data_IF_797859788522
#
_entry.id   IF_797859788522
#
_cell.length_a   1.000
_cell.length_b   1.000
_cell.length_c   1.000
_cell.angle_alpha   90.00
_cell.angle_beta   90.00
_cell.angle_gamma   90.00
#
_symmetry.space_group_name_H-M   'P 1'
#
loop_
_entity.id
_entity.type
_entity.pdbx_description
1 polymer ?
#
# COMPACT_ATOMS: atom_id res chain seq x y z
N UNK A 1 11.00 7.47 5.99
CA UNK A 1 12.32 6.17 6.01
C UNK A 1 11.66 4.60 6.41
N UNK A 2 11.31 3.96 7.21
CA UNK A 2 10.81 3.07 7.99
C UNK A 2 9.94 2.11 6.14
N UNK A 3 9.45 3.27 5.55
CA UNK A 3 8.62 2.06 4.80
C UNK A 3 9.37 1.32 3.35
N UNK A 4 10.55 2.58 3.18
CA UNK A 4 10.92 2.05 1.74
C UNK A 4 11.90 1.32 1.77
N UNK A 5 11.84 0.24 3.12
CA UNK A 5 13.23 -1.24 2.43
C UNK A 5 12.01 -2.23 2.80
N UNK A 6 10.85 -2.24 2.93
CA UNK A 6 10.47 -3.46 3.05
C UNK A 6 9.97 -3.89 1.65
N UNK A 7 9.10 -4.89 1.43
CA UNK A 7 8.50 -5.56 0.39
C UNK A 7 8.31 -4.81 -0.59
N UNK A 8 8.01 -3.76 -1.18
CA UNK A 8 8.07 -2.90 -2.19
C UNK A 8 9.73 -2.36 -3.28
N UNK A 9 10.24 -2.89 -2.13
CA UNK A 9 11.61 -2.83 -2.79
C UNK A 9 11.96 -3.45 -4.21
N UNK A 10 11.30 -4.44 -4.51
CA UNK A 10 10.72 -4.88 -5.93
C UNK A 10 9.71 -4.23 -6.85
N UNK A 11 9.10 -3.73 -6.41
CA UNK A 11 8.15 -2.55 -6.99
C UNK A 11 8.73 -0.98 -7.57
N UNK A 12 9.48 -1.17 -8.15
CA UNK A 12 10.03 0.13 -9.08
C UNK A 12 9.13 0.78 -9.76
N UNK A 13 7.92 0.79 -9.57
CA UNK A 13 6.92 1.31 -10.56
C UNK A 13 6.52 2.42 -9.93
N UNK A 14 6.44 2.13 -8.44
CA UNK A 14 5.92 2.80 -7.40
C UNK A 14 4.29 2.94 -7.12
N UNK A 15 3.80 1.75 -7.78
CA UNK A 15 2.25 1.94 -7.98
C UNK A 15 2.03 1.13 -6.44
N UNK A 16 2.22 -0.02 -5.93
CA UNK A 16 2.46 -0.15 -4.44
C UNK A 16 2.44 0.66 -3.76
N UNK A 17 2.02 0.66 -2.53
CA UNK A 17 2.09 1.61 -1.09
C UNK A 17 2.09 1.01 0.30
N UNK A 18 2.96 0.95 1.32
CA UNK A 18 2.43 0.43 2.59
C UNK A 18 1.87 1.88 3.11
N UNK A 19 0.84 2.04 3.83
CA UNK A 19 0.09 2.71 4.28
C UNK A 19 0.19 2.04 5.99
N UNK A 20 0.53 3.12 6.67
CA UNK A 20 0.63 2.79 8.19
C UNK A 20 -0.41 4.07 8.74
N UNK A 21 -1.05 3.25 10.15
CA UNK A 21 -1.72 4.57 10.87
C UNK A 21 -1.52 3.99 12.17
N UNK A 22 -1.34 4.76 13.01
CA UNK A 22 -1.08 4.61 14.89
C UNK A 22 -2.39 5.00 15.23
N UNK A 23 -2.98 4.86 16.19
CA UNK A 23 -4.21 5.25 17.05
C UNK A 23 -3.81 4.60 18.24
N UNK A 24 -3.89 5.95 19.69
CA UNK A 24 -3.30 5.78 20.91
C UNK A 24 -4.42 6.78 21.42
N UNK A 25 -4.23 5.88 22.64
CA UNK A 25 -5.38 6.31 24.15
C UNK A 25 -4.64 6.24 25.18
N UNK A 26 -4.75 6.98 26.23
CA UNK A 26 -4.79 6.88 27.86
C UNK A 26 -5.05 5.53 28.41
N UNK A 27 -4.44 4.44 28.71
CA UNK A 27 -5.04 3.39 29.43
C UNK A 27 -4.98 3.83 30.81
N UNK A 28 -5.08 4.58 31.01
CA UNK A 28 -5.46 4.64 32.97
C UNK A 28 -6.52 5.92 32.53
N UNK A 29 -7.17 5.59 33.39
CA UNK A 29 -8.64 6.29 33.66
C UNK A 29 -8.48 7.92 33.82
N UNK A 30 -9.37 8.51 33.90
CA UNK A 30 -8.82 10.34 33.90
C UNK A 30 -8.61 10.25 35.88
N UNK A 31 -7.54 11.00 36.50
CA UNK A 31 -7.53 11.54 37.52
C UNK A 31 -6.90 10.57 38.56
N UNK A 32 -6.72 9.00 38.07
CA UNK A 32 -6.16 7.65 38.43
C UNK A 32 -4.32 7.26 37.70
N UNK A 33 -3.78 8.38 36.77
CA UNK A 33 -2.56 8.20 36.39
C UNK A 33 -1.54 8.49 37.62
N UNK A 34 -0.73 8.12 37.66
CA UNK A 34 0.51 8.51 38.91
C UNK A 34 1.13 9.39 38.35
N UNK A 35 1.43 10.48 39.02
CA UNK A 35 2.24 11.76 39.00
C UNK A 35 3.79 11.23 37.91
N UNK A 36 4.17 12.09 36.83
CA UNK A 36 4.79 11.82 36.46
C UNK A 36 5.35 10.26 35.25
N UNK A 37 4.20 9.57 35.30
CA UNK A 37 4.10 8.09 34.48
C UNK A 37 2.79 8.45 33.27
N UNK A 38 2.74 8.25 32.16
CA UNK A 38 1.68 8.40 31.36
C UNK A 38 2.22 6.68 30.95
N UNK A 39 0.97 6.12 30.46
CA UNK A 39 0.36 4.89 29.76
C UNK A 39 0.16 5.09 28.62
N UNK A 40 0.20 4.37 27.73
CA UNK A 40 -0.69 4.66 26.53
C UNK A 40 -0.82 3.13 25.64
N UNK A 41 -2.05 2.99 25.13
CA UNK A 41 -2.65 1.27 24.77
C UNK A 41 -2.60 1.99 22.97
N UNK A 42 -2.37 0.97 22.18
CA UNK A 42 -3.26 1.42 20.77
C UNK A 42 -2.84 0.41 20.14
N UNK A 43 -3.42 0.38 18.44
CA UNK A 43 -2.91 -0.33 17.51
C UNK A 43 -2.39 0.26 16.23
N UNK A 44 -1.16 -0.18 15.53
CA UNK A 44 -0.95 0.08 14.33
C UNK A 44 -1.24 -0.60 13.59
N UNK A 45 -1.65 -0.13 12.83
CA UNK A 45 -2.36 -0.92 11.21
C UNK A 45 -1.69 -0.53 9.70
N UNK A 46 -1.46 -1.73 9.55
CA UNK A 46 -0.58 -1.89 8.00
C UNK A 46 -1.49 -2.25 7.15
N UNK A 47 -1.70 -1.31 6.19
CA UNK A 47 -2.31 -1.53 4.31
C UNK A 47 -1.20 -1.37 3.54
N UNK A 48 -1.11 -2.79 2.55
CA UNK A 48 -0.83 -2.54 1.37
C UNK A 48 -1.78 -2.39 0.57
N UNK A 49 -1.82 -1.08 -0.06
CA UNK A 49 -2.89 -0.42 -1.54
C UNK A 49 -1.78 -0.10 -2.85
N UNK A 50 -2.91 0.11 -3.68
CA UNK A 50 -2.64 0.28 -5.14
C UNK A 50 -2.77 1.79 -5.13
N UNK A 51 -1.87 2.60 -5.20
CA UNK A 51 -1.93 4.33 -4.64
C UNK A 51 -2.83 5.04 -6.09
N UNK A 52 -2.68 4.18 -7.25
CA UNK A 52 -2.94 5.09 -8.52
C UNK A 52 -4.57 4.68 -8.18
N UNK A 53 -5.28 3.59 -7.81
CA UNK A 53 -6.45 3.28 -8.17
C UNK A 53 -7.44 2.88 -6.29
N UNK A 54 -6.72 2.90 -5.60
CA UNK A 54 -6.82 2.91 -4.30
C UNK A 54 -7.15 1.62 -3.73
N UNK A 55 -6.91 0.45 -4.58
CA UNK A 55 -7.23 -0.79 -4.14
C UNK A 55 -6.27 -1.38 -2.99
N UNK A 56 -7.24 -2.05 -1.94
CA UNK A 56 -6.56 -2.90 -1.18
C UNK A 56 -6.28 -3.96 -0.89
N UNK A 57 -5.28 -4.70 -1.06
CA UNK A 57 -4.99 -5.82 -0.76
C UNK A 57 -4.71 -7.02 0.56
N UNK A 58 -4.36 -6.35 1.55
CA UNK A 58 -3.70 -6.71 2.61
C UNK A 58 -3.82 -5.89 3.73
N UNK A 59 -4.35 -5.91 5.07
CA UNK A 59 -4.01 -5.64 6.10
C UNK A 59 -3.57 -6.47 7.38
N UNK A 60 -2.94 -5.74 8.08
CA UNK A 60 -2.91 -6.27 9.27
C UNK A 60 -2.48 -5.18 10.82
N UNK A 61 -2.85 -5.30 11.53
CA UNK A 61 -2.49 -4.68 13.18
C UNK A 61 -2.03 -5.24 13.80
N UNK A 62 -1.36 -4.39 14.64
CA UNK A 62 -0.27 -4.57 15.94
C UNK A 62 -1.03 -4.03 17.40
N UNK A 63 -0.95 -4.64 18.69
CA UNK A 63 -1.55 -4.11 19.70
C UNK A 63 -0.02 -3.44 20.23
N UNK A 64 -0.34 -1.98 20.08
CA UNK A 64 0.83 -1.24 20.93
C UNK A 64 0.67 -0.45 22.60
N UNK A 65 1.76 -0.64 23.20
CA UNK A 65 1.58 -0.06 24.69
C UNK A 65 2.90 0.51 24.92
N UNK A 66 2.98 1.68 25.91
CA UNK A 66 4.18 1.38 26.75
C UNK A 66 3.72 2.58 28.19
N UNK A 67 4.16 2.17 29.07
CA UNK A 67 4.35 2.45 29.93
C UNK A 67 5.22 3.50 30.71
N UNK A 68 5.63 4.79 30.31
CA UNK A 68 6.91 5.43 30.65
C UNK A 68 7.11 6.90 31.77
N UNK A 69 8.03 6.79 32.50
CA UNK A 69 8.21 8.21 32.96
C UNK A 69 7.93 9.56 31.78
N UNK A 70 7.39 10.66 32.23
CA UNK A 70 7.54 12.09 31.34
C UNK A 70 5.93 11.65 30.97
N UNK A 71 5.54 12.43 30.16
CA UNK A 71 4.09 12.76 29.17
C UNK A 71 3.69 11.94 28.14
N UNK A 72 2.66 11.95 27.40
CA UNK A 72 2.14 11.21 26.43
C UNK A 72 3.44 11.49 25.31
N UNK A 73 4.30 12.65 24.88
CA UNK A 73 4.81 12.84 23.35
C UNK A 73 6.18 11.52 23.81
N UNK A 74 6.42 11.17 24.95
CA UNK A 74 7.71 10.23 25.86
C UNK A 74 7.31 9.00 25.60
N UNK A 75 5.70 8.44 25.83
CA UNK A 75 5.40 7.24 25.48
C UNK A 75 4.99 7.09 24.03
N UNK A 76 4.72 7.92 23.56
CA UNK A 76 4.69 8.09 21.95
C UNK A 76 5.65 7.68 21.08
N UNK A 77 6.88 8.38 21.41
CA UNK A 77 8.40 8.17 21.21
C UNK A 77 8.84 7.00 21.53
N UNK A 78 8.42 6.28 23.13
CA UNK A 78 8.95 5.08 23.24
C UNK A 78 8.54 3.82 22.16
N UNK A 79 7.42 3.69 21.79
CA UNK A 79 6.44 3.41 21.29
C UNK A 79 6.74 2.98 19.31
N UNK A 80 7.13 4.17 19.20
CA UNK A 80 7.66 4.43 17.72
C UNK A 80 9.16 3.84 17.68
N UNK A 81 9.78 3.56 18.84
CA UNK A 81 11.39 3.46 18.74
C UNK A 81 11.51 2.14 19.03
N UNK A 82 10.16 1.61 19.36
CA UNK A 82 10.25 -0.07 19.62
C UNK A 82 9.60 -0.63 18.20
N UNK A 83 8.76 -0.08 17.19
CA UNK A 83 8.59 -0.65 16.12
C UNK A 83 9.77 -0.13 15.05
N UNK A 84 10.32 -2.10 15.70
CA UNK A 84 11.54 -2.44 14.41
C UNK A 84 11.26 -3.03 13.12
N UNK A 85 11.82 -2.56 12.02
CA UNK A 85 11.77 -3.21 10.65
C UNK A 85 12.24 -4.97 10.85
N UNK A 86 12.72 -5.52 11.89
CA UNK A 86 13.30 -6.50 11.99
C UNK A 86 12.30 -7.20 12.54
N UNK A 87 11.08 -6.65 13.29
CA UNK A 87 10.29 -7.39 13.97
C UNK A 87 9.62 -8.02 12.62
N UNK A 88 9.29 -9.84 13.28
CA UNK A 88 8.87 -10.80 12.44
C UNK A 88 7.41 -10.25 11.66
N UNK A 89 6.60 -9.56 12.26
CA UNK A 89 5.30 -8.89 11.85
C UNK A 89 5.66 -8.46 10.27
N UNK A 90 6.67 -7.97 10.23
CA UNK A 90 6.88 -7.05 8.42
C UNK A 90 6.56 -7.93 8.03
N UNK A 91 7.97 -8.98 8.03
CA UNK A 91 8.13 -10.09 7.18
C UNK A 91 7.08 -10.75 6.93
N UNK A 92 6.25 -10.93 7.78
CA UNK A 92 4.96 -12.11 7.70
C UNK A 92 4.19 -11.06 6.90
N UNK A 93 3.67 -9.77 7.26
CA UNK A 93 2.88 -8.63 6.33
C UNK A 93 3.16 -8.95 5.34
N UNK A 94 4.38 -8.59 4.61
CA UNK A 94 4.71 -8.36 3.54
C UNK A 94 5.03 -9.78 2.24
N UNK A 95 4.99 -10.42 3.41
CA UNK A 95 4.87 -12.00 2.62
C UNK A 95 3.47 -12.58 1.92
N UNK A 96 2.74 -11.85 3.27
CA UNK A 96 1.25 -12.15 3.16
C UNK A 96 0.84 -11.35 1.80
N UNK A 97 1.03 -9.81 2.06
CA UNK A 97 0.46 -9.28 0.77
C UNK A 97 1.06 -9.16 -0.16
N UNK A 98 2.30 -10.51 -0.68
CA UNK A 98 2.85 -10.90 -1.78
C UNK A 98 1.81 -11.32 -2.06
N UNK A 99 1.48 -12.51 -1.74
CA UNK A 99 0.39 -13.28 -1.97
C UNK A 99 -0.66 -12.86 -2.16
N UNK A 100 -1.20 -12.39 -1.86
CA UNK A 100 -2.90 -11.87 -2.03
C UNK A 100 -2.62 -11.28 -2.90
N UNK A 101 -1.89 -10.10 -3.55
CA UNK A 101 -1.48 -9.30 -4.81
C UNK A 101 -1.18 -10.26 -6.12
N UNK A 102 -0.67 -10.78 -5.81
CA UNK A 102 0.03 -12.27 -7.24
C UNK A 102 -1.67 -12.89 -7.40
N UNK A 103 -1.91 -13.66 -6.59
CA UNK A 103 -3.13 -14.08 -6.79
C UNK A 103 -4.74 -13.58 -7.03
N UNK A 104 -4.42 -12.17 -6.67
CA UNK A 104 -5.88 -10.82 -7.13
C UNK A 104 -5.29 -10.76 -8.97
N UNK A 105 -4.17 -10.54 -9.46
CA UNK A 105 -4.01 -9.93 -9.92
C UNK A 105 -3.62 -11.72 -11.17
N UNK A 106 -3.55 -12.59 -10.80
CA UNK A 106 -3.53 -14.14 -11.35
C UNK A 106 -5.39 -14.66 -11.56
N UNK A 107 -5.92 -14.16 -10.81
CA UNK A 107 -7.30 -14.66 -10.77
C UNK A 107 -8.10 -13.77 -11.96
N UNK A 108 -7.86 -12.67 -12.13
CA UNK A 108 -8.45 -11.66 -12.48
C UNK A 108 -7.68 -10.79 -13.79
N UNK A 109 -6.51 -11.70 -14.35
CA UNK A 109 -5.94 -11.17 -15.34
C UNK A 109 -6.91 -11.13 -16.61
N UNK A 110 -7.31 -11.90 -17.20
CA UNK A 110 -8.41 -12.18 -18.43
C UNK A 110 -8.96 -11.22 -18.24
N UNK A 111 -10.04 -10.55 -17.28
CA UNK A 111 -10.93 -9.24 -17.31
C UNK A 111 -10.61 -8.46 -17.47
N UNK A 112 -8.61 -7.76 -16.67
CA UNK A 112 -8.48 -6.94 -17.21
C UNK A 112 -7.63 -6.75 -18.34
N UNK A 113 -7.05 -7.57 -18.62
CA UNK A 113 -7.04 -7.16 -20.34
C UNK A 113 -8.12 -7.18 -21.24
N UNK A 114 -9.68 -7.73 -20.74
CA UNK A 114 -10.60 -7.38 -21.65
C UNK A 114 -10.85 -5.85 -21.24
N UNK A 115 -10.78 -5.78 -20.29
CA UNK A 115 -10.98 -4.40 -20.03
C UNK A 115 -10.09 -3.39 -20.35
N UNK A 116 -9.10 -3.49 -20.66
CA UNK A 116 -7.98 -2.62 -21.07
C UNK A 116 -8.14 -2.52 -22.88
N UNK A 117 -8.61 -3.65 -23.60
CA UNK A 117 -8.73 -3.48 -24.92
C UNK A 117 -10.05 -3.28 -25.23
N UNK A 118 -11.30 -3.08 -24.25
CA UNK A 118 -12.56 -2.31 -24.82
C UNK A 118 -12.10 -0.83 -24.59
N UNK A 119 -11.43 -0.45 -24.02
CA UNK A 119 -11.04 0.89 -23.14
C UNK A 119 -10.67 1.18 -24.59
N UNK A 120 -9.23 0.62 -25.45
CA UNK A 120 -8.89 0.90 -26.32
C UNK A 120 -9.57 0.73 -27.91
N UNK A 121 -10.62 -0.15 -28.16
CA UNK A 121 -11.51 0.12 -29.31
C UNK A 121 -12.51 0.89 -28.70
N UNK A 122 -12.69 1.32 -27.63
CA UNK A 122 -13.96 2.66 -27.54
C UNK A 122 -13.38 3.48 -27.74
N UNK A 123 -11.79 3.85 -28.38
CA UNK A 123 -10.89 5.10 -28.46
C UNK A 123 -10.65 5.88 -27.33
N UNK A 124 -10.86 5.69 -25.95
CA UNK A 124 -10.59 5.59 -24.77
C UNK A 124 -9.24 5.88 -24.44
N UNK A 125 -8.74 6.24 -24.95
CA UNK A 125 -6.87 6.11 -24.72
C UNK A 125 -6.22 6.52 -23.32
N UNK A 126 -6.77 7.24 -23.03
CA UNK A 126 -5.97 8.62 -21.96
C UNK A 126 -6.54 7.18 -20.27
N UNK A 127 -7.93 6.80 -20.68
CA UNK A 127 -8.34 6.12 -19.68
C UNK A 127 -7.88 4.94 -20.05
N UNK A 128 -7.49 4.50 -21.03
CA UNK A 128 -6.93 2.95 -21.26
C UNK A 128 -5.54 3.28 -20.28
N UNK A 129 -4.60 3.98 -21.26
CA UNK A 129 -2.96 4.49 -20.42
C UNK A 129 -3.28 4.59 -18.56
N UNK A 130 -4.05 5.39 -18.27
CA UNK A 130 -4.07 5.38 -17.15
C UNK A 130 -4.64 3.90 -15.98
N UNK A 131 -5.64 3.07 -16.92
CA UNK A 131 -5.91 1.94 -15.99
C UNK A 131 -4.64 0.75 -16.10
N UNK A 132 -3.97 0.94 -17.27
CA UNK A 132 -2.56 0.21 -17.69
C UNK A 132 -1.67 0.20 -16.57
N UNK A 133 -1.73 2.05 -16.25
CA UNK A 133 -0.49 1.95 -15.25
C UNK A 133 -0.73 1.60 -13.64
N UNK A 134 -1.70 1.69 -13.47
CA UNK A 134 -2.16 0.80 -12.26
C UNK A 134 -1.91 -0.85 -11.96
N UNK A 135 -1.54 -1.45 -13.17
CA UNK A 135 -1.42 -3.09 -12.85
C UNK A 135 0.72 -2.80 -12.38
N UNK A 136 0.74 -3.44 -11.23
CA UNK A 136 2.30 -3.72 -11.25
C UNK A 136 2.98 -4.31 -11.93
N UNK A 137 4.18 -4.36 -12.04
CA UNK A 137 5.10 -5.04 -12.30
C UNK A 137 5.24 -6.43 -12.19
N UNK A 138 5.07 -6.71 -10.87
CA UNK A 138 4.85 -8.27 -10.58
C UNK A 138 3.51 -9.05 -11.09
N UNK A 139 2.84 -8.46 -12.04
CA UNK A 139 2.00 -9.09 -12.34
C UNK A 139 2.44 -10.47 -13.51
N UNK A 140 1.76 -11.71 -13.55
CA UNK A 140 2.44 -12.49 -14.38
C UNK A 140 2.06 -12.58 -15.90
N UNK A 141 0.84 -11.70 -16.50
CA UNK A 141 0.70 -11.24 -17.50
C UNK A 141 1.64 -9.49 -17.91
N UNK A 142 1.86 -8.86 -17.32
CA UNK A 142 2.26 -7.97 -17.42
C UNK A 142 2.88 -7.62 -18.61
N UNK A 143 3.40 -8.54 -19.64
CA UNK A 143 4.29 -8.58 -20.81
C UNK A 143 3.41 -7.56 -21.49
N UNK A 144 1.88 -8.23 -21.67
CA UNK A 144 0.61 -7.90 -22.18
C UNK A 144 0.38 -6.60 -21.93
N UNK A 145 0.12 -6.35 -20.79
CA UNK A 145 0.04 -5.42 -20.33
C UNK A 145 0.97 -4.21 -20.71
N UNK A 146 2.38 -4.21 -21.17
CA UNK A 146 3.21 -3.43 -21.73
C UNK A 146 3.03 -3.29 -22.54
N UNK A 147 2.43 -4.37 -23.44
CA UNK A 147 2.12 -4.37 -25.13
C UNK A 147 1.17 -3.02 -25.41
N UNK A 148 -0.26 -3.68 -24.64
CA UNK A 148 -1.25 -2.70 -25.07
C UNK A 148 -0.88 -1.14 -24.43
N UNK A 149 -0.08 -1.16 -23.13
CA UNK A 149 0.18 0.56 -23.10
C UNK A 149 0.80 1.49 -24.22
N UNK A 150 1.97 0.09 -25.11
CA UNK A 150 2.85 1.15 -26.06
C UNK A 150 1.69 1.03 -26.73
N UNK A 151 0.31 0.58 -27.40
CA UNK A 151 -0.38 0.77 -27.96
C UNK A 151 -1.36 1.72 -27.99
N UNK A 152 -1.93 1.97 -26.51
CA UNK A 152 -2.98 3.05 -26.36
C UNK A 152 -2.00 4.21 -26.38
N UNK A 153 -0.65 4.38 -26.13
CA UNK A 153 0.25 5.66 -25.64
C UNK A 153 0.21 6.23 -27.46
N UNK A 154 0.58 5.47 -28.20
CA UNK A 154 0.51 5.73 -29.46
C UNK A 154 -0.76 6.29 -30.39
N UNK A 155 -1.76 5.29 -29.62
CA UNK A 155 -2.69 6.45 -30.29
C UNK A 155 -3.44 7.43 -30.25
N UNK A 156 -3.16 7.53 -28.29
CA UNK A 156 -3.12 8.79 -28.31
C UNK A 156 -2.58 9.86 -28.63
N UNK A 157 -1.28 9.57 -28.62
CA UNK A 157 -0.16 10.91 -29.30
C UNK A 157 -0.75 11.07 -30.81
N UNK A 158 -1.41 9.83 -31.76
CA UNK A 158 -1.54 10.50 -32.77
C UNK A 158 -3.37 11.20 -33.19
N UNK A 159 -4.08 11.02 -31.60
CA UNK A 159 -5.32 11.82 -31.19
C UNK A 159 -4.69 13.03 -31.45
N UNK A 160 -4.07 13.03 -30.16
CA UNK A 160 -3.46 14.68 -30.28
C UNK A 160 -3.25 15.26 -30.89
N UNK A 161 -2.04 15.20 -31.75
CA UNK A 161 -1.72 15.62 -33.10
C UNK A 161 -3.32 15.80 -34.34
N UNK A 162 -3.82 15.46 -34.37
CA UNK A 162 -4.88 15.54 -35.43
C UNK A 162 -6.00 16.63 -34.51
N UNK A 163 -6.02 17.08 -33.47
CA UNK A 163 -6.26 17.84 -32.73
C UNK A 163 -5.76 19.65 -32.99
#
# INVERSE_FOLDING_TARGET
ALIRQGALASDTSGVLQVRTHLTLNSDVPPGQAPKDITSLRGQLYLTIVNRLDGSKYHQATKDVHATVPGDAVAAQLHIVRRLSITDPLWAKFVSAGRQKIEDYYRHNAQSIIQRAETLYKAQQYRECVAYLRSIPITADFYSQVKTLHTLCNKALQSQEQEQ
#
